data_IF_333982773963
#
_entry.id   IF_333982773963
#
_cell.length_a   1.000
_cell.length_b   1.000
_cell.length_c   1.000
_cell.angle_alpha   90.00
_cell.angle_beta   90.00
_cell.angle_gamma   90.00
#
_symmetry.space_group_name_H-M   'P 1'
#
loop_
_entity.id
_entity.type
_entity.pdbx_description
1 polymer ?
#
# COMPACT_ATOMS: atom_id res chain seq x y z
N UNK A 1 58.54 -43.10 -58.86
CA UNK A 1 58.61 -42.23 -57.59
C UNK A 1 57.48 -43.19 -56.35
N UNK A 2 57.78 -44.20 -55.63
CA UNK A 2 57.34 -44.54 -54.73
C UNK A 2 58.19 -45.25 -53.60
N UNK A 3 59.63 -45.17 -53.64
CA UNK A 3 60.41 -45.61 -52.51
C UNK A 3 60.25 -44.40 -51.27
N UNK A 4 59.59 -43.43 -50.80
CA UNK A 4 59.74 -42.87 -49.51
C UNK A 4 58.76 -43.11 -48.73
N UNK A 5 57.70 -44.47 -49.07
CA UNK A 5 56.75 -45.06 -47.84
C UNK A 5 57.22 -46.20 -46.83
N UNK A 6 58.19 -46.83 -47.25
CA UNK A 6 58.70 -48.01 -46.67
C UNK A 6 59.45 -47.10 -45.17
N UNK A 7 60.09 -46.34 -44.97
CA UNK A 7 61.35 -45.82 -44.04
C UNK A 7 60.66 -45.10 -42.92
N UNK A 8 59.83 -44.36 -43.32
CA UNK A 8 58.63 -43.99 -42.14
C UNK A 8 57.88 -45.23 -41.06
N UNK A 9 57.28 -46.39 -42.01
CA UNK A 9 56.66 -47.39 -41.16
C UNK A 9 57.67 -48.06 -40.42
N UNK A 10 59.39 -48.23 -40.24
CA UNK A 10 59.98 -48.76 -39.50
C UNK A 10 60.26 -47.85 -38.31
N UNK A 11 60.66 -46.99 -38.61
CA UNK A 11 60.65 -45.37 -37.80
C UNK A 11 59.83 -44.99 -36.75
N UNK A 12 58.53 -45.18 -37.04
CA UNK A 12 57.75 -45.61 -36.23
C UNK A 12 57.48 -47.08 -35.21
N UNK A 13 57.65 -48.16 -35.57
CA UNK A 13 58.07 -49.51 -34.81
C UNK A 13 59.38 -49.16 -33.72
N UNK A 14 59.96 -48.52 -34.13
CA UNK A 14 61.71 -48.58 -33.48
C UNK A 14 60.88 -47.06 -31.60
N UNK A 15 59.67 -46.55 -32.58
CA UNK A 15 59.64 -45.33 -30.97
C UNK A 15 58.35 -46.07 -29.97
N UNK A 16 58.00 -47.44 -30.61
CA UNK A 16 56.77 -48.26 -29.90
C UNK A 16 57.33 -49.19 -28.99
N UNK A 17 58.97 -48.79 -29.03
CA UNK A 17 59.45 -50.38 -28.74
C UNK A 17 60.38 -50.10 -27.51
N UNK A 18 60.53 -48.88 -27.02
CA UNK A 18 61.04 -48.31 -25.44
C UNK A 18 60.60 -48.06 -24.18
N UNK A 19 60.09 -49.58 -23.87
CA UNK A 19 59.65 -49.45 -22.83
C UNK A 19 60.12 -48.97 -21.20
N UNK A 20 60.78 -47.64 -21.65
CA UNK A 20 61.62 -46.65 -20.10
C UNK A 20 60.94 -45.55 -20.14
N UNK A 21 59.93 -45.49 -21.09
CA UNK A 21 59.34 -43.78 -20.61
C UNK A 21 58.05 -44.22 -20.09
N UNK A 22 57.42 -45.04 -19.83
CA UNK A 22 56.37 -46.03 -18.74
C UNK A 22 56.11 -45.74 -17.64
N UNK A 23 57.19 -45.17 -16.47
CA UNK A 23 56.66 -45.01 -15.51
C UNK A 23 56.82 -43.66 -14.07
N UNK A 24 56.55 -42.89 -15.12
CA UNK A 24 56.72 -41.43 -14.22
C UNK A 24 55.23 -40.52 -14.20
N UNK A 25 54.58 -41.21 -15.08
CA UNK A 25 53.03 -39.68 -15.54
C UNK A 25 52.14 -40.73 -14.77
N UNK A 26 51.73 -41.65 -14.19
CA UNK A 26 50.62 -42.32 -14.04
C UNK A 26 50.15 -41.85 -12.49
N UNK A 27 51.01 -41.11 -11.47
CA UNK A 27 49.96 -40.63 -9.97
C UNK A 27 50.02 -39.36 -10.33
N UNK A 28 50.21 -38.60 -11.17
CA UNK A 28 49.72 -36.95 -11.74
C UNK A 28 49.03 -37.13 -12.45
N UNK A 29 48.77 -37.68 -13.65
CA UNK A 29 47.31 -38.08 -13.96
C UNK A 29 46.17 -38.43 -13.67
N UNK A 30 46.52 -39.53 -12.31
CA UNK A 30 45.31 -39.98 -11.49
C UNK A 30 45.05 -39.11 -10.10
N UNK A 31 45.66 -38.08 -10.32
CA UNK A 31 45.44 -37.09 -9.03
C UNK A 31 44.30 -35.79 -9.96
N UNK A 32 45.04 -35.26 -10.88
CA UNK A 32 44.22 -34.03 -11.65
C UNK A 32 42.74 -34.76 -12.44
N UNK A 33 42.88 -36.29 -12.58
CA UNK A 33 41.79 -36.74 -13.15
C UNK A 33 40.43 -36.91 -11.83
N UNK A 34 40.92 -37.30 -10.48
CA UNK A 34 40.08 -37.32 -9.59
C UNK A 34 39.64 -35.60 -9.24
N UNK A 35 40.72 -34.80 -9.44
CA UNK A 35 40.31 -33.16 -8.91
C UNK A 35 39.40 -32.70 -9.48
N UNK A 36 39.31 -33.00 -11.27
CA UNK A 36 38.34 -32.90 -12.15
C UNK A 36 36.95 -33.48 -12.19
N UNK A 37 37.08 -34.78 -11.52
CA UNK A 37 35.79 -35.90 -11.46
C UNK A 37 34.96 -35.19 -10.01
N UNK A 38 35.75 -34.77 -9.18
CA UNK A 38 35.42 -33.87 -7.72
C UNK A 38 34.49 -32.52 -8.09
N UNK A 39 34.74 -31.75 -8.77
CA UNK A 39 34.48 -30.26 -9.39
C UNK A 39 33.50 -30.54 -10.32
N UNK A 40 33.23 -31.18 -11.22
CA UNK A 40 31.94 -31.66 -11.86
C UNK A 40 31.07 -32.09 -10.97
N UNK A 41 31.26 -33.14 -9.96
CA UNK A 41 30.13 -33.84 -9.25
C UNK A 41 29.92 -32.71 -8.53
N UNK A 42 30.36 -31.91 -7.84
CA UNK A 42 29.95 -30.58 -6.92
C UNK A 42 29.07 -29.23 -7.52
N UNK A 43 29.53 -29.12 -9.15
CA UNK A 43 28.71 -28.01 -10.00
C UNK A 43 27.00 -28.74 -10.21
N UNK A 44 27.36 -30.26 -10.98
CA UNK A 44 25.98 -30.97 -10.77
C UNK A 44 25.35 -30.96 -9.70
N UNK A 45 26.08 -30.91 -8.25
CA UNK A 45 24.99 -30.80 -7.52
C UNK A 45 24.48 -29.69 -7.34
N UNK A 46 25.23 -28.15 -7.38
CA UNK A 46 24.76 -27.20 -7.38
C UNK A 46 23.73 -26.77 -8.16
N UNK A 47 23.81 -26.82 -9.49
CA UNK A 47 22.90 -27.54 -10.61
C UNK A 47 21.20 -28.20 -10.59
N UNK A 48 21.76 -28.80 -9.85
CA UNK A 48 19.87 -29.84 -9.35
C UNK A 48 19.77 -29.11 -8.23
N UNK A 49 20.40 -28.02 -7.09
CA UNK A 49 19.95 -27.82 -6.06
C UNK A 49 19.11 -26.39 -6.79
N UNK A 50 19.75 -25.68 -7.66
CA UNK A 50 18.85 -24.83 -8.08
C UNK A 50 18.04 -25.08 -9.12
N UNK A 51 18.14 -26.23 -9.74
CA UNK A 51 16.32 -26.42 -10.49
C UNK A 51 15.29 -26.66 -9.80
N UNK A 52 15.72 -27.87 -8.74
CA UNK A 52 15.04 -27.82 -7.68
C UNK A 52 14.12 -26.90 -7.12
N UNK A 53 15.06 -25.89 -6.84
CA UNK A 53 14.49 -24.57 -5.70
C UNK A 53 13.56 -23.35 -6.77
N UNK A 54 14.18 -23.86 -7.80
CA UNK A 54 13.19 -22.62 -9.01
C UNK A 54 11.60 -23.40 -9.47
N UNK A 55 12.06 -25.02 -9.31
CA UNK A 55 11.08 -25.69 -9.59
C UNK A 55 9.58 -25.54 -8.55
N UNK A 56 10.11 -25.30 -6.88
CA UNK A 56 9.25 -24.97 -5.98
C UNK A 56 8.58 -23.60 -6.28
N UNK A 57 9.51 -22.87 -6.51
CA UNK A 57 9.19 -21.12 -6.53
C UNK A 57 8.06 -21.03 -7.59
N UNK A 58 8.10 -22.08 -8.89
CA UNK A 58 7.06 -21.82 -9.94
C UNK A 58 6.14 -22.81 -9.58
N UNK A 59 6.05 -24.07 -8.74
CA UNK A 59 4.74 -24.09 -8.29
C UNK A 59 4.06 -23.59 -7.32
N UNK A 60 4.80 -22.85 -6.27
CA UNK A 60 4.28 -22.34 -5.50
C UNK A 60 3.29 -21.04 -6.42
N UNK A 61 3.82 -20.55 -7.11
CA UNK A 61 3.37 -19.96 -8.01
C UNK A 61 2.32 -19.45 -8.49
N UNK A 62 2.29 -21.11 -9.04
CA UNK A 62 1.60 -21.53 -10.14
C UNK A 62 0.19 -21.78 -9.23
N UNK A 63 0.23 -22.60 -7.67
CA UNK A 63 -0.46 -22.59 -7.18
C UNK A 63 -1.01 -21.64 -6.36
N UNK A 64 -0.40 -20.17 -6.37
CA UNK A 64 -1.16 -18.98 -5.74
C UNK A 64 -2.07 -18.59 -6.93
N UNK A 65 -1.21 -18.67 -8.45
CA UNK A 65 -2.40 -18.55 -9.46
C UNK A 65 -2.96 -19.29 -9.70
N UNK A 66 -3.59 -20.67 -9.72
CA UNK A 66 -4.70 -21.56 -9.60
C UNK A 66 -5.84 -21.18 -8.39
N UNK A 67 -5.17 -20.66 -7.19
CA UNK A 67 -6.00 -20.12 -6.55
C UNK A 67 -6.70 -18.86 -6.72
N UNK A 68 -5.86 -17.70 -7.17
CA UNK A 68 -6.39 -16.33 -7.68
C UNK A 68 -7.46 -16.86 -8.75
N UNK A 69 -7.30 -18.24 -9.90
CA UNK A 69 -8.08 -18.46 -11.20
C UNK A 69 -9.89 -19.18 -10.62
N UNK A 70 -9.69 -19.26 -9.02
CA UNK A 70 -10.93 -19.02 -8.43
C UNK A 70 -11.91 -18.34 -8.00
N UNK A 71 -11.71 -16.69 -8.59
CA UNK A 71 -11.99 -15.56 -8.42
C UNK A 71 -13.19 -14.90 -8.20
N UNK A 72 -13.86 -16.09 -8.55
CA UNK A 72 -15.62 -15.79 -8.56
C UNK A 72 -16.45 -16.22 -7.28
N UNK A 73 -15.45 -16.66 -6.21
CA UNK A 73 -16.56 -17.14 -5.10
C UNK A 73 -16.64 -16.17 -4.69
N UNK A 74 -18.37 -16.46 -4.82
CA UNK A 74 -19.00 -14.97 -3.71
C UNK A 74 -18.78 -15.60 -2.30
N UNK A 75 -18.86 -14.43 -1.53
CA UNK A 75 -18.40 -14.33 -0.07
C UNK A 75 -19.48 -13.89 1.00
N UNK A 76 -19.85 -14.18 1.96
CA UNK A 76 -20.63 -14.13 2.68
C UNK A 76 -20.11 -13.58 4.27
N UNK A 77 -20.02 -12.46 4.56
CA UNK A 77 -19.71 -11.96 6.00
C UNK A 77 -20.82 -10.86 7.01
N UNK A 78 -20.67 -11.00 7.75
CA UNK A 78 -21.52 -10.51 8.65
C UNK A 78 -21.14 -9.05 9.44
N UNK A 79 -21.06 -7.75 9.07
CA UNK A 79 -20.11 -6.59 9.51
C UNK A 79 -21.19 -5.69 10.11
N UNK A 80 -21.11 -5.80 11.74
CA UNK A 80 -21.67 -5.22 12.61
C UNK A 80 -23.38 -5.32 12.58
N UNK A 81 -23.98 -6.78 12.50
CA UNK A 81 -24.94 -7.15 12.15
C UNK A 81 -25.89 -7.52 11.12
N UNK A 82 -24.85 -6.38 9.93
CA UNK A 82 -25.74 -6.91 8.70
C UNK A 82 -24.45 -7.86 7.56
N UNK A 83 -25.97 -8.46 7.22
CA UNK A 83 -25.04 -9.41 5.86
C UNK A 83 -24.57 -8.83 4.91
N UNK A 84 -23.42 -8.95 4.40
CA UNK A 84 -22.18 -8.10 2.87
C UNK A 84 -22.59 -9.68 2.26
N UNK A 85 -22.54 -9.23 1.23
CA UNK A 85 -21.70 -10.34 0.08
C UNK A 85 -20.68 -9.64 -0.99
N UNK A 86 -19.56 -10.30 -1.22
CA UNK A 86 -18.66 -9.92 -2.40
C UNK A 86 -17.83 -10.99 -2.96
N UNK A 87 -17.10 -11.08 -4.06
CA UNK A 87 -15.92 -11.72 -4.49
C UNK A 87 -14.90 -11.64 -3.92
N UNK A 88 -14.39 -13.44 -4.04
CA UNK A 88 -12.82 -13.55 -3.36
C UNK A 88 -11.63 -12.26 -4.10
N UNK A 89 -11.58 -12.49 -5.26
CA UNK A 89 -11.20 -11.48 -6.10
C UNK A 89 -10.83 -9.52 -5.58
N UNK A 90 -12.84 -9.22 -5.22
CA UNK A 90 -12.52 -7.87 -4.68
C UNK A 90 -11.67 -8.01 -3.21
N UNK A 91 -11.38 -8.65 -2.45
CA UNK A 91 -10.74 -8.63 -1.38
C UNK A 91 -9.31 -8.91 -1.55
N UNK A 92 -8.90 -9.73 -2.33
CA UNK A 92 -7.47 -9.76 -2.88
C UNK A 92 -6.74 -8.84 -3.77
N UNK A 93 -7.17 -7.89 -3.60
CA UNK A 93 -6.71 -6.74 -4.43
C UNK A 93 -5.62 -6.07 -3.31
N UNK A 94 -5.99 -5.83 -2.04
CA UNK A 94 -5.04 -5.16 -0.69
C UNK A 94 -4.39 -6.51 -0.29
N UNK A 95 -3.48 -7.05 -0.76
CA UNK A 95 -2.58 -8.02 -0.74
C UNK A 95 -2.54 -8.25 1.18
N UNK A 96 -1.71 -6.86 1.24
CA UNK A 96 -1.45 -7.15 2.79
C UNK A 96 -2.41 -6.95 4.16
N UNK A 97 -3.63 -6.68 3.57
CA UNK A 97 -4.69 -6.21 4.47
C UNK A 97 -5.14 -7.54 5.38
N UNK A 98 -5.60 -6.81 6.44
CA UNK A 98 -6.61 -7.96 7.01
C UNK A 98 -7.67 -8.62 6.35
N UNK A 99 -7.96 -8.47 5.85
CA UNK A 99 -9.05 -8.76 4.24
C UNK A 99 -8.52 -10.10 4.14
N UNK A 100 -7.62 -10.00 3.34
CA UNK A 100 -6.86 -10.64 2.77
C UNK A 100 -6.19 -11.90 3.22
N UNK A 101 -5.57 -11.55 4.50
CA UNK A 101 -5.38 -12.45 5.15
C UNK A 101 -6.46 -12.96 6.14
N UNK A 102 -7.18 -12.56 6.26
CA UNK A 102 -8.85 -13.79 6.75
C UNK A 102 -9.34 -15.09 5.79
N UNK A 103 -8.59 -14.08 4.47
CA UNK A 103 -9.27 -15.31 3.25
C UNK A 103 -7.66 -16.46 2.85
N UNK A 104 -7.24 -16.00 3.15
CA UNK A 104 -5.64 -16.97 2.73
C UNK A 104 -5.57 -17.37 3.81
N UNK A 105 -5.20 -17.27 5.04
CA UNK A 105 -4.75 -17.48 6.19
C UNK A 105 -6.36 -18.56 6.74
N UNK A 106 -6.73 -19.32 6.69
CA UNK A 106 -7.81 -20.30 7.56
C UNK A 106 -6.99 -20.29 8.58
N UNK A 107 -6.06 -20.24 9.66
CA UNK A 107 -5.94 -20.58 10.53
C UNK A 107 -7.19 -19.87 11.98
N UNK A 108 -7.43 -21.00 11.92
CA UNK A 108 -9.03 -20.91 12.92
C UNK A 108 -8.94 -19.78 14.05
N UNK A 109 -7.93 -20.04 14.39
CA UNK A 109 -7.16 -19.05 15.72
C UNK A 109 -7.99 -17.60 16.30
N UNK A 110 -8.40 -16.65 15.04
CA UNK A 110 -8.51 -15.41 15.13
C UNK A 110 -9.13 -14.91 14.43
N UNK A 111 -10.54 -15.56 13.71
CA UNK A 111 -11.48 -15.21 13.02
C UNK A 111 -12.59 -15.00 13.85
N UNK A 112 -13.15 -14.34 13.59
CA UNK A 112 -14.63 -13.97 14.50
C UNK A 112 -15.59 -14.35 13.94
N UNK A 113 -16.74 -15.16 14.33
CA UNK A 113 -17.69 -16.18 13.42
C UNK A 113 -19.14 -15.98 14.37
N UNK A 114 -19.95 -15.21 13.37
CA UNK A 114 -21.41 -15.56 14.04
C UNK A 114 -22.12 -16.62 14.35
N UNK A 115 -23.48 -16.51 15.24
CA UNK A 115 -24.12 -17.57 15.25
C UNK A 115 -24.35 -18.45 13.74
N UNK A 116 -24.77 -18.22 12.77
CA UNK A 116 -24.94 -18.35 11.39
C UNK A 116 -23.80 -19.14 10.64
N UNK A 117 -22.20 -18.87 11.29
CA UNK A 117 -20.95 -19.44 10.77
C UNK A 117 -19.97 -18.43 9.85
N UNK A 118 -21.16 -17.14 9.95
CA UNK A 118 -20.48 -16.23 9.28
C UNK A 118 -19.14 -15.78 9.70
N UNK A 119 -18.14 -14.79 8.47
CA UNK A 119 -16.87 -14.27 9.21
C UNK A 119 -17.43 -12.79 9.37
N UNK A 120 -17.34 -12.54 10.99
CA UNK A 120 -18.22 -11.50 11.49
C UNK A 120 -16.89 -10.49 11.94
N UNK A 121 -17.34 -8.98 11.53
CA UNK A 121 -15.67 -7.78 11.40
C UNK A 121 -16.74 -6.76 12.21
N UNK A 122 -16.63 -6.73 13.41
CA UNK A 122 -16.88 -5.34 14.16
C UNK A 122 -16.62 -4.23 13.94
N UNK A 123 -17.36 -3.80 12.71
CA UNK A 123 -17.27 -2.34 12.51
C UNK A 123 -18.92 -1.82 11.91
N UNK A 124 -18.62 -0.57 11.37
CA UNK A 124 -20.11 -0.24 11.26
C UNK A 124 -20.05 -0.40 9.83
N UNK A 125 -21.50 -0.97 9.25
CA UNK A 125 -21.89 -1.40 8.32
C UNK A 125 -21.55 -0.97 6.89
N UNK A 126 -22.13 0.65 7.72
CA UNK A 126 -22.14 1.90 6.10
C UNK A 126 -20.64 2.01 5.88
N UNK A 127 -19.65 2.22 6.70
CA UNK A 127 -18.58 2.41 6.48
C UNK A 127 -17.98 1.64 5.85
N UNK A 128 -18.19 0.27 5.77
CA UNK A 128 -17.60 -0.80 5.29
C UNK A 128 -17.85 -1.25 3.99
N UNK A 129 -19.40 -0.94 3.91
CA UNK A 129 -20.07 -0.83 2.86
C UNK A 129 -18.95 -0.34 1.43
N UNK A 130 -19.06 1.54 2.20
CA UNK A 130 -18.35 2.14 1.04
C UNK A 130 -16.95 1.78 0.70
N UNK A 131 -16.14 1.10 1.63
CA UNK A 131 -14.87 0.82 1.43
C UNK A 131 -15.01 -0.38 0.64
N UNK A 132 -15.65 -1.24 0.57
CA UNK A 132 -15.88 -2.39 -0.42
C UNK A 132 -16.84 -2.27 -1.56
N UNK A 133 -17.45 -1.03 -1.55
CA UNK A 133 -17.64 -0.63 -3.24
C UNK A 133 -16.39 0.20 -3.76
N UNK A 134 -15.44 0.53 -3.02
CA UNK A 134 -13.96 0.83 -3.54
C UNK A 134 -13.74 -0.24 -4.11
N UNK A 135 -13.23 -1.20 -3.18
CA UNK A 135 -12.83 -2.52 -3.96
C UNK A 135 -13.39 -3.28 -5.01
N UNK A 136 -14.29 -3.02 -5.37
CA UNK A 136 -15.04 -3.64 -6.31
C UNK A 136 -14.86 -2.73 -7.48
N UNK A 137 -14.28 -1.61 -7.30
CA UNK A 137 -13.69 -0.86 -8.95
C UNK A 137 -12.37 -0.55 -8.89
N UNK A 138 -11.58 -1.63 -8.20
CA UNK A 138 -9.96 -1.46 -8.78
C UNK A 138 -9.50 -2.33 -9.67
N UNK A 139 -8.54 -1.72 -10.37
CA UNK A 139 -8.23 -2.41 -11.68
C UNK A 139 -6.97 -2.77 -10.91
N UNK A 140 -6.26 -4.35 -11.32
CA UNK A 140 -4.97 -5.01 -11.50
C UNK A 140 -4.20 -3.56 -11.92
N UNK A 141 -2.65 -3.87 -10.97
CA UNK A 141 -1.58 -2.88 -10.68
C UNK A 141 -2.17 -0.81 -10.32
N UNK A 142 -3.51 -0.80 -10.03
CA UNK A 142 -3.47 0.43 -9.19
C UNK A 142 -3.02 0.53 -8.00
N UNK A 143 -2.66 1.48 -7.65
CA UNK A 143 -2.22 1.82 -6.03
C UNK A 143 -3.97 1.99 -5.56
N UNK A 144 -3.98 0.81 -4.55
CA UNK A 144 -4.92 0.67 -3.58
C UNK A 144 -5.08 2.04 -2.68
N UNK A 145 -5.92 2.74 -2.91
CA UNK A 145 -6.37 3.85 -2.35
C UNK A 145 -8.07 4.22 -1.98
N UNK A 146 -8.22 4.59 -0.48
CA UNK A 146 -9.55 4.59 -0.33
C UNK A 146 -9.97 5.76 -0.12
N UNK A 147 -11.11 6.58 -0.59
CA UNK A 147 -11.22 7.81 -0.39
C UNK A 147 -12.41 8.01 0.74
N UNK A 148 -12.18 8.74 1.39
CA UNK A 148 -14.17 8.57 2.92
C UNK A 148 -15.11 9.70 1.99
N UNK A 149 -16.50 9.11 2.88
CA UNK A 149 -17.60 9.39 2.71
C UNK A 149 -17.54 10.35 2.89
N UNK A 150 -18.15 11.27 1.66
CA UNK A 150 -18.39 12.67 1.45
C UNK A 150 -19.17 13.62 2.67
N UNK A 151 -19.55 12.72 3.88
CA UNK A 151 -19.54 13.50 5.17
C UNK A 151 -18.57 13.10 5.89
N UNK A 152 -17.90 14.78 5.95
CA UNK A 152 -17.08 14.87 7.22
C UNK A 152 -16.86 14.22 8.72
N UNK A 153 -17.78 14.12 9.67
CA UNK A 153 -18.21 13.05 10.53
C UNK A 153 -17.61 12.00 10.32
N UNK A 154 -18.18 11.34 9.47
CA UNK A 154 -17.58 9.88 9.05
C UNK A 154 -16.17 9.52 8.40
N UNK A 155 -15.45 10.86 8.02
CA UNK A 155 -13.68 10.56 7.67
C UNK A 155 -12.80 9.65 8.48
N UNK A 156 -13.29 10.26 9.71
CA UNK A 156 -12.56 9.55 10.75
C UNK A 156 -12.75 8.68 11.35
N UNK A 157 -13.72 7.88 11.41
CA UNK A 157 -14.42 6.99 11.60
C UNK A 157 -13.86 5.44 10.32
N UNK A 158 -13.96 6.10 9.29
CA UNK A 158 -13.57 5.34 8.05
C UNK A 158 -12.06 5.37 7.81
N UNK A 159 -11.17 6.36 8.27
CA UNK A 159 -9.72 6.06 8.26
C UNK A 159 -9.58 4.92 9.25
N UNK A 160 -10.07 5.29 10.39
CA UNK A 160 -9.70 4.37 11.68
C UNK A 160 -10.42 2.83 11.27
N UNK A 161 -11.01 2.72 10.64
CA UNK A 161 -11.64 1.62 10.48
C UNK A 161 -10.61 0.87 9.17
N UNK A 162 -10.35 1.63 8.40
CA UNK A 162 -8.98 1.19 7.48
C UNK A 162 -7.86 0.95 8.44
N UNK A 163 -7.28 1.65 9.08
CA UNK A 163 -6.34 1.79 9.80
C UNK A 163 -6.04 -0.22 10.15
N UNK A 164 -7.52 -0.08 10.78
CA UNK A 164 -7.24 -1.82 11.55
C UNK A 164 -7.59 -3.01 10.61
N UNK A 165 -7.71 -2.77 9.08
CA UNK A 165 -7.93 -3.40 7.76
C UNK A 165 -6.32 -3.38 7.05
N UNK A 166 -5.13 -2.95 7.88
CA UNK A 166 -4.44 -2.79 7.11
C UNK A 166 -4.76 -1.93 5.58
N UNK A 167 -5.37 -0.79 5.75
CA UNK A 167 -5.98 -0.20 4.27
C UNK A 167 -5.30 0.91 4.31
N UNK A 168 -4.97 1.58 3.26
CA UNK A 168 -4.32 2.87 3.13
C UNK A 168 -5.84 4.01 2.38
N UNK A 169 -6.07 4.99 3.32
CA UNK A 169 -6.54 6.23 3.02
C UNK A 169 -6.05 6.88 2.08
N UNK A 170 -6.88 7.42 0.66
CA UNK A 170 -6.10 8.71 0.26
C UNK A 170 -5.38 9.75 0.57
N UNK A 171 -4.36 10.12 -0.02
CA UNK A 171 -3.57 10.90 0.63
C UNK A 171 -4.15 12.35 0.37
N UNK A 172 -4.22 13.35 1.69
CA UNK A 172 -4.66 14.45 1.95
C UNK A 172 -3.80 15.39 1.03
N UNK A 173 -4.46 16.20 0.55
CA UNK A 173 -4.56 17.33 -0.49
C UNK A 173 -4.23 18.29 -0.46
N UNK A 174 -3.44 19.34 -0.08
CA UNK A 174 -3.28 20.54 0.12
C UNK A 174 -4.64 21.48 -1.03
N UNK A 175 -4.93 20.74 -1.82
CA UNK A 175 -5.79 21.14 -2.99
C UNK A 175 -6.82 20.71 -3.04
N UNK A 176 -7.26 20.24 -1.79
CA UNK A 176 -8.31 19.58 -1.43
C UNK A 176 -9.73 20.40 -1.21
N UNK A 177 -10.65 20.64 -1.59
CA UNK A 177 -11.70 21.45 -1.25
C UNK A 177 -12.77 21.03 0.34
N UNK A 178 -12.23 21.76 1.36
CA UNK A 178 -12.73 21.56 2.40
C UNK A 178 -14.24 23.00 2.97
N UNK A 179 -15.34 22.04 3.18
CA UNK A 179 -16.61 22.35 3.84
C UNK A 179 -16.68 22.95 4.86
N UNK A 180 -17.38 23.89 5.85
CA UNK A 180 -17.49 24.03 6.51
C UNK A 180 -18.63 25.49 7.12
N UNK A 181 -19.28 25.50 7.60
CA UNK A 181 -19.73 26.18 8.44
C UNK A 181 -19.74 27.33 9.26
N UNK A 182 -19.94 28.75 8.89
CA UNK A 182 -19.83 29.73 9.69
C UNK A 182 -20.99 30.61 10.41
N UNK A 183 -21.10 30.74 11.67
CA UNK A 183 -22.54 31.79 11.19
C UNK A 183 -24.04 31.64 10.99
N UNK A 184 -24.12 30.07 10.60
CA UNK A 184 -24.97 29.51 9.85
C UNK A 184 -24.58 29.90 8.11
N UNK A 185 -23.52 30.31 7.93
CA UNK A 185 -23.41 30.43 6.59
C UNK A 185 -22.01 29.32 6.01
N UNK A 186 -22.25 29.02 4.56
CA UNK A 186 -21.43 27.53 4.21
C UNK A 186 -20.51 28.36 3.41
N UNK A 187 -18.89 27.81 4.04
CA UNK A 187 -17.72 28.17 3.21
C UNK A 187 -17.56 26.69 2.66
N UNK A 188 -16.71 27.20 1.52
CA UNK A 188 -16.11 26.62 0.59
C UNK A 188 -14.30 27.03 0.40
N UNK A 189 -13.55 25.98 0.53
CA UNK A 189 -12.06 26.92 0.30
C UNK A 189 -11.07 25.78 0.43
N UNK A 190 -9.68 25.44 -0.32
CA UNK A 190 -8.60 24.87 -0.48
C UNK A 190 -7.99 24.52 1.50
N UNK A 191 -7.75 23.40 1.40
CA UNK A 191 -7.03 23.14 2.70
C UNK A 191 -5.70 23.77 2.54
N UNK A 192 -4.53 24.04 1.70
CA UNK A 192 -3.65 25.00 2.13
C UNK A 192 -4.30 26.40 2.35
N UNK A 193 -5.39 26.99 2.04
CA UNK A 193 -5.81 27.98 2.84
C UNK A 193 -5.79 28.36 3.75
N UNK A 194 -6.54 27.51 4.36
CA UNK A 194 -6.59 27.35 5.83
C UNK A 194 -5.48 26.62 6.54
N UNK A 195 -4.67 26.11 6.48
CA UNK A 195 -3.01 25.67 6.54
C UNK A 195 -1.97 27.04 6.24
N UNK A 196 -2.88 28.51 5.75
CA UNK A 196 -1.49 29.40 5.51
C UNK A 196 -1.04 29.59 7.34
N UNK A 197 -1.44 29.61 8.03
CA UNK A 197 -0.99 30.28 9.63
C UNK A 197 -1.20 28.92 9.83
N UNK A 198 0.17 28.30 10.40
CA UNK A 198 0.52 27.20 10.64
C UNK A 198 0.25 27.01 12.75
N UNK A 199 -0.41 26.07 13.12
CA UNK A 199 -0.53 26.44 14.43
C UNK A 199 -1.99 26.97 14.58
N UNK A 200 -2.32 27.48 13.57
CA UNK A 200 -3.49 28.61 14.12
C UNK A 200 -5.05 27.69 14.65
N UNK A 201 -6.00 27.88 14.96
CA UNK A 201 -7.08 27.18 14.85
C UNK A 201 -7.91 27.07 13.80
N UNK A 202 -7.48 27.64 13.01
CA UNK A 202 -7.67 27.18 11.27
C UNK A 202 -7.53 26.29 10.54
N UNK A 203 -5.89 25.82 11.10
CA UNK A 203 -5.15 24.42 10.65
C UNK A 203 -5.53 23.43 11.60
N UNK A 204 -5.95 23.65 12.79
CA UNK A 204 -6.34 22.84 13.90
C UNK A 204 -7.90 22.49 13.37
N UNK A 205 -8.14 22.77 12.53
CA UNK A 205 -9.91 23.34 12.38
C UNK A 205 -10.03 21.78 11.43
N UNK A 206 -8.97 21.87 10.37
CA UNK A 206 -8.71 20.30 10.15
C UNK A 206 -9.50 19.14 9.92
N UNK A 207 -8.62 19.04 11.62
CA UNK A 207 -8.76 17.88 12.50
C UNK A 207 -10.08 17.77 13.04
N UNK A 208 -11.11 19.23 13.12
CA UNK A 208 -12.08 19.05 13.99
C UNK A 208 -13.06 17.54 14.14
N UNK A 209 -13.48 17.15 15.54
CA UNK A 209 -13.61 15.51 15.26
C UNK A 209 -14.26 15.58 16.54
N UNK A 210 -14.37 16.40 17.45
CA UNK A 210 -15.79 16.14 18.25
C UNK A 210 -17.51 17.05 17.96
N UNK A 211 -18.32 16.81 18.65
CA UNK A 211 -19.29 16.82 18.33
C UNK A 211 -19.41 18.49 18.59
N UNK A 212 -19.01 19.06 19.40
CA UNK A 212 -19.24 20.06 19.81
C UNK A 212 -18.51 21.24 18.83
N UNK A 213 -17.76 20.65 17.75
CA UNK A 213 -17.32 21.58 16.77
C UNK A 213 -18.06 21.35 15.62
N UNK A 214 -19.13 20.39 15.32
CA UNK A 214 -19.66 20.39 14.31
C UNK A 214 -21.00 20.72 13.89
N UNK A 215 -21.69 21.35 13.11
CA UNK A 215 -22.63 21.36 12.99
C UNK A 215 -23.97 20.43 13.13
N UNK A 216 -25.38 20.64 12.66
CA UNK A 216 -26.12 19.27 12.56
C UNK A 216 -25.81 18.08 11.31
N UNK A 217 -25.06 18.58 10.82
CA UNK A 217 -24.76 17.68 9.70
C UNK A 217 -23.38 17.29 9.84
N UNK A 218 -22.63 17.48 10.62
CA UNK A 218 -21.49 16.93 10.77
C UNK A 218 -20.49 17.67 10.08
N UNK A 219 -20.72 18.84 9.83
CA UNK A 219 -19.87 19.60 9.29
C UNK A 219 -18.75 20.82 10.27
N UNK A 220 -17.74 20.92 9.95
CA UNK A 220 -17.03 22.16 11.02
C UNK A 220 -17.92 23.17 11.15
N UNK A 221 -18.07 23.49 12.46
CA UNK A 221 -18.87 25.01 12.86
C UNK A 221 -17.77 25.89 13.24
N UNK A 222 -17.84 27.01 12.93
CA UNK A 222 -17.68 28.66 13.40
C UNK A 222 -18.29 29.51 13.85
N UNK A 223 -18.52 29.98 15.36
CA UNK A 223 -19.34 30.89 15.64
C UNK A 223 -18.90 32.36 15.71
N UNK A 224 -18.84 32.67 14.50
CA UNK A 224 -18.33 34.16 13.81
C UNK A 224 -19.50 35.10 12.77
N UNK A 225 -19.47 36.30 12.51
CA UNK A 225 -19.79 37.02 11.82
C UNK A 225 -19.28 36.67 10.55
N UNK A 226 -19.88 35.87 9.24
CA UNK A 226 -19.72 35.18 8.39
C UNK A 226 -19.33 36.57 7.12
N UNK A 227 -19.55 37.57 7.61
CA UNK A 227 -18.95 38.65 6.64
C UNK A 227 -17.50 39.13 6.86
N UNK A 228 -17.52 39.10 8.32
CA UNK A 228 -16.06 39.15 8.72
C UNK A 228 -15.35 37.86 8.65
N UNK A 229 -15.44 37.13 8.88
CA UNK A 229 -15.39 35.53 8.48
C UNK A 229 -14.64 35.72 7.01
N UNK A 230 -15.73 35.87 5.95
CA UNK A 230 -15.65 36.18 4.33
C UNK A 230 -14.32 37.11 4.23
N UNK A 231 -14.02 38.28 4.90
CA UNK A 231 -12.96 39.45 4.60
C UNK A 231 -11.72 38.73 4.79
N UNK A 232 -11.66 37.79 6.20
CA UNK A 232 -10.21 36.75 6.34
C UNK A 232 -10.25 36.43 5.15
N UNK A 233 -10.93 35.63 5.08
CA UNK A 233 -11.06 33.88 4.37
C UNK A 233 -10.18 35.17 2.99
N UNK A 234 -10.93 36.05 2.37
CA UNK A 234 -10.31 36.61 1.11
C UNK A 234 -8.80 37.25 1.16
N UNK A 235 -8.37 37.78 2.59
CA UNK A 235 -6.33 37.76 2.65
C UNK A 235 -5.78 36.69 2.62
N UNK A 236 -6.61 35.34 3.01
CA UNK A 236 -5.58 34.40 3.25
C UNK A 236 -5.83 33.36 1.91
N UNK A 237 -6.48 34.13 0.99
CA UNK A 237 -6.56 33.12 -0.13
C UNK A 237 -5.70 33.78 -1.41
N UNK A 238 -5.22 35.07 -1.18
CA UNK A 238 -4.43 35.89 -1.96
C UNK A 238 -3.23 35.53 -1.26
N UNK A 239 -3.05 34.72 -0.14
CA UNK A 239 -1.55 34.58 0.59
C UNK A 239 -0.96 35.63 1.64
N UNK A 240 -2.16 36.29 2.25
CA UNK A 240 -1.41 36.83 3.59
C UNK A 240 -1.54 36.25 4.76
N UNK A 241 -0.25 35.92 5.68
CA UNK A 241 -0.47 35.31 6.46
C UNK A 241 -0.31 35.85 8.09
N UNK A 242 -0.41 37.15 7.74
CA UNK A 242 -0.20 38.85 8.83
C UNK A 242 -1.06 39.70 8.97
N UNK A 243 -0.77 40.76 9.64
CA UNK A 243 -1.95 42.17 9.16
C UNK A 243 -2.74 41.89 8.82
N UNK A 244 -3.72 41.38 9.49
CA UNK A 244 -5.23 41.11 8.36
C UNK A 244 -5.80 42.79 8.47
N UNK A 245 -6.39 43.26 7.59
CA UNK A 245 -7.14 44.07 7.64
C UNK A 245 -8.49 44.09 8.14
N UNK A 246 -9.37 44.62 9.16
CA UNK A 246 -10.63 44.47 9.14
C UNK A 246 -11.55 45.30 8.25
N UNK A 247 -12.98 45.15 7.13
CA UNK A 247 -13.37 45.37 6.18
C UNK A 247 -13.73 46.76 6.89
N UNK A 248 -13.95 47.61 7.59
CA UNK A 248 -14.13 48.46 8.70
C UNK A 248 -13.74 49.15 9.42
N UNK A 249 -13.76 50.65 9.97
CA UNK A 249 -13.47 51.17 11.02
C UNK A 249 -14.34 50.46 12.02
N UNK A 250 -15.42 50.40 12.05
CA UNK A 250 -16.66 50.28 12.45
C UNK A 250 -16.61 48.87 13.45
N UNK A 251 -16.19 48.05 12.14
CA UNK A 251 -15.80 46.35 12.60
C UNK A 251 -14.47 45.91 13.25
N UNK A 252 -13.60 46.82 13.11
CA UNK A 252 -12.63 46.55 13.53
C UNK A 252 -12.14 45.72 15.05
N UNK A 253 -12.80 46.36 16.16
CA UNK A 253 -13.01 45.79 17.07
C UNK A 253 -13.24 44.33 17.10
N UNK A 254 -14.36 44.00 16.76
CA UNK A 254 -14.69 42.53 16.29
C UNK A 254 -14.18 41.63 15.49
N UNK A 255 -13.35 42.03 14.63
CA UNK A 255 -12.34 41.46 13.54
C UNK A 255 -11.17 41.11 14.28
N UNK A 256 -10.69 41.55 15.21
CA UNK A 256 -9.42 42.03 16.10
C UNK A 256 -10.04 40.35 16.82
N UNK A 257 -11.03 40.78 17.46
CA UNK A 257 -10.99 39.85 18.56
C UNK A 257 -11.18 38.63 17.92
N UNK A 258 -12.13 38.00 16.67
CA UNK A 258 -11.73 37.12 16.02
C UNK A 258 -10.85 36.72 15.38
N UNK A 259 -9.79 37.53 14.89
CA UNK A 259 -8.52 37.28 14.67
C UNK A 259 -7.61 36.50 15.45
N UNK A 260 -7.48 37.25 17.10
CA UNK A 260 -7.03 37.03 18.45
C UNK A 260 -7.40 35.41 18.67
N UNK A 261 -8.72 35.11 18.48
CA UNK A 261 -9.57 33.85 18.91
C UNK A 261 -9.40 32.71 17.91
N UNK A 262 -8.87 33.34 16.81
CA UNK A 262 -8.02 32.00 15.83
C UNK A 262 -7.02 32.25 15.80
N UNK A 263 -6.19 33.03 16.55
CA UNK A 263 -4.60 32.22 16.78
C UNK A 263 -3.87 33.09 15.64
N UNK A 264 -4.52 34.38 14.78
CA UNK A 264 -4.30 34.37 13.77
C UNK A 264 -3.54 36.17 14.27
N UNK A 265 -2.72 36.52 15.39
CA UNK A 265 -2.45 37.95 15.86
C UNK A 265 -0.75 37.40 16.19
N UNK A 266 -0.41 38.00 16.09
CA UNK A 266 1.45 37.63 16.85
C UNK A 266 1.18 38.91 18.05
#
# INVERSE_FOLDING_TARGET
MNMCKSFLFYFLIFLLYDDRYIKCNSTELTSSVNDVSTVVADELNALEKESKNSSNDLDVEKAIMERFLKNSDVIQFNVGGEIMYTTRASLLYAPDSTLTNMLLNKSEENISIDKEGNVFLDFNPKLFRHALEQLRLFEENEKVVFYPPSTPILTIQFNAMLAKLGLEPAPISDDDIFTFNVGDEMFATRRRTLNRVPNSKLSKFLLANKPSDLDQHGRPFLDYDPKLFRHLLSQLQVGQEANFEAPSIESKIAFDAMLHNLGLQS
#
